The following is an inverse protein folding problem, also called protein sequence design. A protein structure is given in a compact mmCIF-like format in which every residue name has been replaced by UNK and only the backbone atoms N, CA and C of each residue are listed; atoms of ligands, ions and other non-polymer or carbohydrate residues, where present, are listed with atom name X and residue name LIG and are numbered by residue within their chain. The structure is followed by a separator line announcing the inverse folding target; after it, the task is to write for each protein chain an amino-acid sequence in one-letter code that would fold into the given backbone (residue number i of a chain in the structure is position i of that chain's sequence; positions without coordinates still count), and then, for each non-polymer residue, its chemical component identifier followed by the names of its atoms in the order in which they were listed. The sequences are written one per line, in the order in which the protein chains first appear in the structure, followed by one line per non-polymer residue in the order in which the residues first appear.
data_IF_754441573467
#
_entry.id   IF_754441573467
#
_cell.length_a   1.000
_cell.length_b   1.000
_cell.length_c   1.000
_cell.angle_alpha   90.00
_cell.angle_beta   90.00
_cell.angle_gamma   90.00
#
_symmetry.space_group_name_H-M   'P 1'
#
loop_
_entity.id
_entity.type
_entity.pdbx_description
1 polymer ?
#
# COMPACT_ATOMS: atom_id res chain seq x y z
N UNK A 1 20.50 5.46 2.37
CA UNK A 1 19.39 4.81 2.54
C UNK A 1 19.88 3.41 1.86
N UNK A 2 19.39 2.29 1.67
CA UNK A 2 19.04 1.13 0.86
C UNK A 2 18.10 1.18 -0.11
N UNK A 3 17.84 1.30 -1.16
CA UNK A 3 17.52 1.25 -2.17
C UNK A 3 16.81 -0.68 -2.39
N UNK A 4 15.89 -1.06 -2.44
CA UNK A 4 15.06 -2.15 -3.20
C UNK A 4 15.39 -2.54 -4.08
N UNK A 5 15.70 -3.68 -4.83
CA UNK A 5 15.73 -3.95 -6.34
C UNK A 5 14.76 -3.06 -7.18
N UNK A 6 13.27 -4.04 -6.57
CA UNK A 6 12.22 -3.19 -7.08
C UNK A 6 11.41 -2.39 -6.00
N UNK A 7 10.92 -1.49 -6.49
CA UNK A 7 10.32 -0.05 -5.53
C UNK A 7 9.26 0.13 -7.07
N UNK A 8 7.79 -0.10 -6.77
CA UNK A 8 6.27 0.06 -7.07
C UNK A 8 6.15 1.56 -6.61
N UNK A 9 5.94 2.09 -8.01
CA UNK A 9 5.57 3.36 -7.78
C UNK A 9 4.17 3.69 -8.51
N UNK A 10 3.48 4.47 -7.87
CA UNK A 10 2.02 4.88 -7.88
C UNK A 10 1.22 5.82 -8.50
N UNK A 11 0.86 6.25 -9.45
CA UNK A 11 0.30 8.18 -10.00
C UNK A 11 -1.04 7.75 -8.64
N UNK A 12 -1.02 8.78 -8.37
CA UNK A 12 -2.21 9.14 -7.58
C UNK A 12 -2.87 10.37 -7.91
N UNK A 13 -4.13 10.51 -7.18
CA UNK A 13 -5.16 11.85 -7.61
C UNK A 13 -4.73 12.84 -6.79
N UNK A 14 -4.45 12.98 -5.86
CA UNK A 14 -4.06 13.60 -4.48
C UNK A 14 -3.26 13.24 -3.51
N UNK A 15 -2.30 14.04 -3.74
CA UNK A 15 -1.09 13.53 -3.04
C UNK A 15 -1.20 13.19 -1.37
N UNK A 16 -1.48 14.57 -0.77
CA UNK A 16 -2.12 15.08 0.42
C UNK A 16 -2.98 13.71 0.65
N UNK A 17 -4.25 13.01 0.15
CA UNK A 17 -4.59 12.14 0.78
C UNK A 17 -3.86 10.99 0.74
N UNK A 18 -3.11 10.97 -0.22
CA UNK A 18 -2.16 9.34 0.01
C UNK A 18 -1.32 9.46 0.92
N UNK A 19 -0.55 10.96 1.10
CA UNK A 19 -0.18 11.21 2.28
C UNK A 19 -0.73 10.42 3.73
N UNK A 20 -1.20 11.17 3.71
CA UNK A 20 -2.52 10.82 5.36
C UNK A 20 -3.02 9.10 5.06
N UNK A 21 -3.08 8.16 4.12
CA UNK A 21 -3.13 7.40 4.16
C UNK A 21 -2.31 6.56 4.66
N UNK A 22 -1.25 6.59 3.47
CA UNK A 22 -0.14 5.63 3.72
C UNK A 22 0.80 5.92 5.14
N UNK A 23 1.07 7.59 5.46
CA UNK A 23 1.75 7.45 6.47
C UNK A 23 1.09 7.75 7.75
N UNK A 24 0.45 8.12 7.96
CA UNK A 24 -1.17 8.34 9.48
C UNK A 24 -1.75 7.41 9.45
N UNK A 25 -2.35 6.34 8.57
CA UNK A 25 -3.09 5.54 9.18
C UNK A 25 -1.99 3.90 8.98
N UNK A 26 -1.55 3.71 7.37
CA UNK A 26 -0.57 2.59 7.60
C UNK A 26 0.81 2.59 8.49
N UNK A 27 1.02 3.68 8.52
CA UNK A 27 2.78 3.71 9.08
C UNK A 27 4.07 4.19 8.54
N UNK A 28 3.78 3.93 7.27
CA UNK A 28 4.87 4.40 6.02
C UNK A 28 5.53 5.79 6.60
N UNK A 29 6.94 5.85 6.75
CA UNK A 29 7.86 6.77 6.82
C UNK A 29 7.83 7.73 5.57
N UNK A 30 8.09 8.82 5.35
CA UNK A 30 8.69 9.66 4.36
C UNK A 30 10.30 9.66 4.17
N UNK A 31 10.86 8.96 3.73
CA UNK A 31 12.17 9.00 3.74
C UNK A 31 13.10 10.01 3.06
N UNK A 32 12.10 10.57 1.79
CA UNK A 32 12.60 12.14 1.25
C UNK A 32 11.31 12.15 0.36
N UNK A 33 10.84 13.26 -0.28
CA UNK A 33 10.00 14.23 -0.67
C UNK A 33 10.52 14.92 -1.69
N UNK A 34 9.33 15.64 -2.92
CA UNK A 34 9.87 16.26 -3.69
C UNK A 34 8.72 17.16 -4.25
N UNK A 35 8.49 18.27 -3.21
CA UNK A 35 7.26 18.81 -3.31
C UNK A 35 6.37 19.14 -4.64
N UNK A 36 7.94 19.91 -4.91
CA UNK A 36 7.45 20.76 -6.32
C UNK A 36 7.29 19.84 -7.51
N UNK A 37 7.59 18.48 -7.47
CA UNK A 37 7.31 17.01 -8.32
C UNK A 37 5.91 16.51 -7.66
N UNK A 38 5.72 17.03 -6.37
CA UNK A 38 4.16 16.16 -5.62
C UNK A 38 4.67 14.77 -5.54
N UNK A 39 5.90 14.56 -5.03
CA UNK A 39 6.37 13.29 -5.17
C UNK A 39 6.96 12.76 -3.65
N UNK A 40 6.66 11.68 -3.52
CA UNK A 40 6.85 10.99 -2.04
C UNK A 40 7.98 9.95 -2.52
N UNK A 41 8.74 9.22 -1.22
CA UNK A 41 9.72 7.61 -1.40
C UNK A 41 9.45 7.79 0.15
N UNK A 42 8.50 6.62 0.15
CA UNK A 42 7.84 6.12 1.44
C UNK A 42 9.02 4.69 1.69
N UNK A 43 8.85 4.51 3.15
CA UNK A 43 9.24 2.88 4.07
C UNK A 43 8.17 2.42 5.24
N UNK A 44 7.98 0.80 5.49
CA UNK A 44 7.55 0.44 6.16
C UNK A 44 8.06 -0.84 5.88
N UNK A 45 8.83 -0.91 7.10
CA UNK A 45 9.66 -1.95 7.41
C UNK A 45 10.94 -2.11 5.96
N UNK A 46 10.94 -3.19 5.42
CA UNK A 46 11.60 -3.25 4.82
C UNK A 46 10.85 -2.98 3.22
N UNK A 47 9.22 -2.69 3.04
CA UNK A 47 8.97 -2.22 1.98
C UNK A 47 9.48 -0.47 1.72
N UNK A 48 9.26 -0.74 0.42
CA UNK A 48 9.25 0.90 -0.24
C UNK A 48 8.71 0.87 -1.54
N UNK A 49 7.66 2.06 -1.12
CA UNK A 49 7.11 2.63 -2.23
C UNK A 49 7.06 4.01 -2.78
N UNK A 50 7.18 4.44 -4.13
CA UNK A 50 6.91 5.50 -4.59
C UNK A 50 5.61 6.30 -4.73
N UNK A 51 4.87 7.53 -4.75
CA UNK A 51 3.83 8.15 -4.96
C UNK A 51 4.41 9.34 -5.49
N UNK A 52 3.58 9.65 -6.75
CA UNK A 52 3.38 10.88 -7.55
C UNK A 52 2.08 11.00 -8.14
N UNK A 53 1.48 12.68 -7.71
CA UNK A 53 0.33 12.92 -8.20
C UNK A 53 0.65 13.40 -9.63
N UNK A 54 -0.40 12.13 -10.22
CA UNK A 54 -0.73 12.35 -12.08
C UNK A 54 -0.90 14.30 -12.17
N UNK A 55 -0.78 14.19 -13.45
CA UNK A 55 -1.06 15.32 -14.41
C UNK A 55 -2.59 15.27 -14.87
N UNK A 56 -2.77 16.20 -15.05
CA UNK A 56 -4.48 16.50 -15.19
C UNK A 56 -4.68 15.13 -16.65
N UNK A 57 -3.61 14.83 -17.51
CA UNK A 57 -3.88 14.40 -18.72
C UNK A 57 -3.35 13.21 -18.29
N UNK A 58 -2.39 12.51 -17.34
CA UNK A 58 -2.34 11.34 -17.18
C UNK A 58 -3.58 10.22 -15.94
N UNK A 59 -4.17 11.63 -15.05
CA UNK A 59 -5.59 11.14 -14.22
C UNK A 59 -6.45 11.32 -15.33
N UNK A 60 -6.55 11.83 -16.63
CA UNK A 60 -7.89 11.44 -17.33
C UNK A 60 -7.81 10.03 -17.81
N UNK A 61 -6.67 9.61 -18.14
CA UNK A 61 -7.09 8.26 -18.54
C UNK A 61 -6.89 7.26 -17.63
N UNK A 62 -7.08 7.09 -16.04
CA UNK A 62 -7.28 6.54 -15.10
C UNK A 62 -8.85 6.26 -14.49
N UNK A 63 -9.17 5.92 -14.26
CA UNK A 63 -10.36 5.43 -13.18
C UNK A 63 -10.49 4.59 -12.04
N UNK A 64 -10.91 4.79 -11.20
CA UNK A 64 -11.44 4.03 -10.10
C UNK A 64 -11.95 2.99 -10.22
N UNK A 65 -11.61 1.87 -9.78
CA UNK A 65 -10.33 1.46 -8.51
C UNK A 65 -8.67 1.82 -9.87
N UNK A 66 -7.99 2.48 -9.76
CA UNK A 66 -6.35 2.37 -10.39
C UNK A 66 -5.96 1.40 -9.65
N UNK A 67 -4.94 0.93 -10.66
CA UNK A 67 -4.12 -0.61 -11.28
C UNK A 67 -4.59 -1.82 -10.92
N UNK A 68 -6.03 -1.61 -11.49
CA UNK A 68 -6.44 -3.03 -12.16
C UNK A 68 -5.74 -4.03 -12.79
N UNK A 69 -5.92 -5.23 -11.92
CA UNK A 69 -4.93 -6.96 -12.74
C UNK A 69 -4.20 -6.51 -11.94
N UNK A 70 -3.42 -5.15 -10.93
CA UNK A 70 -2.18 -5.64 -9.83
C UNK A 70 -2.78 -5.61 -8.74
N UNK A 71 -1.70 -5.97 -7.56
CA UNK A 71 -2.01 -6.07 -6.62
C UNK A 71 -0.27 -5.90 -5.76
N UNK A 72 -0.37 -5.43 -4.58
CA UNK A 72 1.25 -5.26 -3.87
C UNK A 72 1.00 -5.98 -2.53
N UNK A 73 1.75 -7.05 -2.48
CA UNK A 73 1.83 -7.37 -1.35
C UNK A 73 2.88 -7.04 -0.50
N UNK A 74 2.85 -6.64 0.90
CA UNK A 74 3.76 -5.82 2.09
C UNK A 74 3.52 -6.97 3.21
N UNK A 75 4.97 -7.60 3.28
CA UNK A 75 5.28 -8.04 4.28
C UNK A 75 5.54 -7.49 5.53
N UNK A 76 5.08 -7.81 6.45
CA UNK A 76 5.15 -7.04 7.85
C UNK A 76 5.32 -7.59 8.59
N UNK A 77 5.11 -7.25 9.92
CA UNK A 77 5.66 -8.10 11.10
C UNK A 77 4.36 -7.94 12.22
N UNK A 78 3.74 -7.19 12.19
CA UNK A 78 2.34 -7.22 13.26
C UNK A 78 1.17 -7.08 12.18
N UNK A 79 0.65 -8.01 11.24
CA UNK A 79 -0.48 -7.53 10.85
C UNK A 79 -1.66 -7.45 11.38
N UNK A 80 -1.96 -7.99 12.47
CA UNK A 80 -3.32 -7.44 13.41
C UNK A 80 -3.22 -6.44 14.12
N UNK A 81 -1.97 -6.09 14.08
CA UNK A 81 -1.89 -4.51 14.89
C UNK A 81 -2.01 -3.46 13.67
N UNK A 82 -2.02 -3.56 12.79
CA UNK A 82 -2.17 -2.68 11.35
C UNK A 82 -3.66 -2.78 10.85
N UNK A 83 -4.45 -4.14 11.20
CA UNK A 83 -5.40 -4.24 10.58
C UNK A 83 -6.57 -3.44 11.70
N UNK A 84 -6.26 -3.71 13.32
CA UNK A 84 -7.07 -3.37 14.28
C UNK A 84 -6.62 -1.78 14.48
N UNK A 85 -5.58 -1.16 13.76
CA UNK A 85 -5.83 -0.07 13.31
C UNK A 85 -6.26 1.16 12.39
N UNK A 86 -6.59 0.29 11.61
CA UNK A 86 -7.61 0.52 10.48
C UNK A 86 -8.76 0.41 10.61
N UNK A 87 -9.12 -0.30 11.55
CA UNK A 87 -10.35 -0.76 12.12
C UNK A 87 -10.81 0.64 13.21
N UNK A 88 -10.20 0.86 13.92
CA UNK A 88 -10.34 2.34 14.73
C UNK A 88 -10.27 3.68 13.91
N UNK A 89 -9.57 3.46 13.08
CA UNK A 89 -9.84 4.71 11.74
C UNK A 89 -10.76 4.52 10.80
N UNK A 90 -11.60 3.94 11.15
CA UNK A 90 -13.16 3.38 10.69
C UNK A 90 -12.61 3.37 8.82
N UNK A 91 -12.11 2.86 8.53
CA UNK A 91 -11.10 2.65 6.83
C UNK A 91 -11.66 1.54 6.14
N UNK A 92 -12.46 1.63 5.36
CA UNK A 92 -13.11 -0.22 5.09
C UNK A 92 -12.15 -1.10 4.30
N UNK A 93 -12.04 -1.89 4.92
CA UNK A 93 -11.36 -3.61 4.61
C UNK A 93 -11.79 -4.26 3.64
N UNK A 94 -10.69 -4.49 2.65
CA UNK A 94 -11.60 -5.08 1.43
C UNK A 94 -11.36 -6.36 1.37
N UNK A 95 -10.79 -7.00 2.17
CA UNK A 95 -10.51 -8.83 2.26
C UNK A 95 -10.44 -8.86 3.67
N UNK A 96 -10.87 -9.53 4.90
CA UNK A 96 -10.78 -9.43 6.09
C UNK A 96 -9.54 -9.86 6.27
N UNK A 97 -9.43 -10.28 7.70
CA UNK A 97 -7.80 -10.73 8.89
C UNK A 97 -8.44 -11.88 8.16
N UNK A 98 -7.59 -12.61 7.52
CA UNK A 98 -7.56 -14.38 8.04
C UNK A 98 -5.99 -15.04 7.84
N UNK A 99 -6.34 -16.11 7.73
CA UNK A 99 -5.22 -16.93 8.04
C UNK A 99 -5.32 -17.43 6.96
N UNK A 100 -4.35 -17.00 5.82
CA UNK A 100 -4.07 -18.11 4.71
C UNK A 100 -4.12 -19.42 4.20
N UNK A 101 -4.16 -19.85 3.38
CA UNK A 101 -3.44 -21.03 3.31
C UNK A 101 -2.82 -21.18 1.73
N UNK A 102 -1.13 -21.20 1.62
CA UNK A 102 -0.75 -21.26 0.35
C UNK A 102 0.38 -22.19 0.12
N UNK A 103 -0.07 -23.47 -1.02
CA UNK A 103 1.07 -24.43 -1.36
C UNK A 103 2.20 -24.40 -1.87
N UNK A 104 3.77 -24.42 -1.79
CA UNK A 104 4.78 -23.68 -1.46
C UNK A 104 5.27 -25.46 -2.11
N UNK A 105 5.18 -26.03 -2.80
CA UNK A 105 5.75 -27.32 -3.84
C UNK A 105 4.84 -28.03 -2.72
N UNK A 106 5.72 -29.50 -2.07
CA UNK A 106 4.89 -30.00 -1.12
C UNK A 106 4.94 -29.85 0.48
N UNK A 107 4.49 -28.40 0.79
CA UNK A 107 4.38 -27.40 1.78
C UNK A 107 3.31 -26.88 2.07
N UNK A 108 3.02 -26.47 2.74
CA UNK A 108 2.11 -25.05 3.16
C UNK A 108 2.76 -24.21 3.78
N UNK A 109 1.96 -22.99 3.44
CA UNK A 109 2.23 -21.80 4.68
C UNK A 109 1.03 -21.49 5.05
N UNK A 110 0.68 -20.67 5.92
CA UNK A 110 -0.32 -20.07 6.41
C UNK A 110 0.04 -18.52 7.22
N UNK A 111 -0.07 -18.08 6.73
CA UNK A 111 0.14 -16.53 6.57
C UNK A 111 -1.02 -15.76 7.30
N UNK A 112 -0.85 -15.26 8.54
CA UNK A 112 -2.21 -13.65 8.16
C UNK A 112 -2.41 -12.74 7.27
N UNK A 113 -3.25 -12.73 6.81
CA UNK A 113 -3.55 -11.36 5.75
C UNK A 113 -4.44 -10.69 5.80
N UNK A 114 -5.01 -8.93 5.56
CA UNK A 114 -6.06 -8.70 4.97
C UNK A 114 -5.25 -7.71 4.15
N UNK A 115 -6.47 -7.61 3.16
CA UNK A 115 -6.61 -6.33 2.14
C UNK A 115 -7.44 -5.19 2.46
N UNK A 116 -6.81 -3.97 2.00
CA UNK A 116 -7.49 -2.88 1.76
C UNK A 116 -7.37 -1.87 -0.02
N UNK A 117 -7.79 -0.86 0.03
CA UNK A 117 -7.96 -0.54 -1.36
C UNK A 117 -7.29 1.40 -0.84
N UNK A 118 -6.26 1.58 -1.51
CA UNK A 118 -5.95 3.21 -0.99
C UNK A 118 -7.10 3.90 -1.53
N UNK A 119 -6.59 5.01 -1.48
CA UNK A 119 -7.89 6.07 -1.69
C UNK A 119 -8.24 6.20 -3.03
N UNK A 120 -7.17 5.81 -3.98
CA UNK A 120 -7.41 5.80 -5.36
C UNK A 120 -7.70 4.05 -6.05
N UNK A 121 -7.72 3.53 -4.84
CA UNK A 121 -8.46 2.32 -5.32
C UNK A 121 -7.25 0.83 -5.95
N UNK A 122 -5.43 1.01 -5.42
CA UNK A 122 -5.11 0.73 -5.54
C UNK A 122 -5.05 -0.60 -4.40
N UNK A 123 -4.93 -2.01 -5.31
CA UNK A 123 -5.35 -2.58 -4.36
C UNK A 123 -3.78 -3.44 -3.26
N UNK A 124 -3.86 -3.30 -1.92
CA UNK A 124 -2.83 -3.49 -0.66
C UNK A 124 -2.79 -5.12 -0.25
N UNK A 125 -2.15 -5.56 -0.34
CA UNK A 125 -2.47 -6.60 0.61
C UNK A 125 -1.47 -7.05 1.89
N UNK A 126 -1.59 -7.50 2.90
CA UNK A 126 -0.69 -6.80 4.49
C UNK A 126 -0.77 -8.69 4.78
N UNK A 127 0.54 -8.98 4.84
CA UNK A 127 1.29 -10.35 5.47
C UNK A 127 2.11 -10.73 6.43
N UNK A 128 1.85 -11.80 6.71
CA UNK A 128 3.31 -12.20 7.91
C UNK A 128 3.62 -13.67 8.21
#
# INVERSE_FOLDING_TARGET
MDYQAVIPEFVVSDIEKSRHFYCDLLGFSVEYDRPEEKFLFLSLEDCQLMLEEGTKEELAELAYPFGRGVNISFGIKDVPQLHQKLLEADYPIHRPLTKREFRVGDSFIYPHEFAVLDPDGYFLRFSE
#
